data_IF_826371462254
#
_entry.id   IF_826371462254
#
_cell.length_a   1.000
_cell.length_b   1.000
_cell.length_c   1.000
_cell.angle_alpha   90.00
_cell.angle_beta   90.00
_cell.angle_gamma   90.00
#
_symmetry.space_group_name_H-M   'P 1'
#
loop_
_entity.id
_entity.type
_entity.pdbx_description
1 polymer ?
#
# COMPACT_ATOMS: atom_id res chain seq x y z
N UNK A 1 15.07 8.99 -4.50
CA UNK A 1 14.20 7.73 -3.50
C UNK A 1 13.13 8.34 -3.65
N UNK A 2 11.98 7.05 -3.62
CA UNK A 2 10.50 7.10 -3.46
C UNK A 2 10.24 7.76 -2.69
N UNK A 3 9.29 9.04 -2.56
CA UNK A 3 8.98 9.93 -1.65
C UNK A 3 7.60 10.34 -1.98
N UNK A 4 6.60 10.25 -1.41
CA UNK A 4 5.11 11.17 -1.52
C UNK A 4 4.88 12.60 -2.03
N UNK A 5 5.80 13.02 -2.27
CA UNK A 5 5.47 14.02 -3.06
C UNK A 5 5.77 13.69 -4.38
N UNK A 6 7.03 12.92 -5.03
CA UNK A 6 7.21 12.87 -6.58
C UNK A 6 5.92 11.94 -6.75
N UNK A 7 5.37 11.08 -5.71
CA UNK A 7 3.95 10.13 -6.16
C UNK A 7 2.98 11.46 -7.14
N UNK A 8 2.73 12.62 -5.89
CA UNK A 8 1.77 13.24 -6.43
C UNK A 8 1.76 13.82 -7.70
N UNK A 9 3.44 14.49 -7.73
CA UNK A 9 3.51 15.28 -8.80
C UNK A 9 3.40 14.35 -10.31
N UNK A 10 3.55 12.87 -10.35
CA UNK A 10 3.01 11.76 -11.75
C UNK A 10 1.93 11.40 -11.54
N UNK A 11 1.13 11.73 -10.14
CA UNK A 11 -0.76 11.62 -10.62
C UNK A 11 -1.22 12.97 -10.73
N UNK A 12 -0.58 13.85 -10.32
CA UNK A 12 -0.69 15.53 -11.07
C UNK A 12 -0.40 15.21 -12.72
N UNK A 13 0.36 14.99 -12.95
CA UNK A 13 0.79 14.75 -14.42
C UNK A 13 0.12 14.30 -15.27
N UNK A 14 -0.53 12.97 -14.80
CA UNK A 14 -1.39 11.96 -15.41
C UNK A 14 -2.71 12.52 -15.25
N UNK A 15 -3.27 13.69 -14.84
CA UNK A 15 -4.22 14.28 -14.32
C UNK A 15 -5.04 13.87 -13.62
N UNK A 16 -4.78 13.29 -12.12
CA UNK A 16 -5.05 12.61 -10.72
C UNK A 16 -4.77 13.62 -10.26
N UNK A 17 -6.42 13.81 -9.50
CA UNK A 17 -5.92 15.00 -8.51
C UNK A 17 -5.29 14.09 -6.93
N UNK A 18 -4.37 14.94 -6.56
CA UNK A 18 -3.57 13.88 -5.96
C UNK A 18 -2.93 15.04 -4.42
N UNK A 19 -2.35 15.11 -2.99
CA UNK A 19 -2.16 16.08 -2.66
C UNK A 19 -1.61 14.96 -0.87
N UNK A 20 -0.58 15.41 -0.82
CA UNK A 20 0.14 15.15 0.84
C UNK A 20 -0.54 15.83 1.92
N UNK A 21 -0.87 14.26 2.70
CA UNK A 21 -1.71 15.10 3.76
C UNK A 21 -0.85 14.27 5.05
N UNK A 22 -1.11 14.74 6.26
CA UNK A 22 -0.27 13.47 7.38
C UNK A 22 -1.48 13.03 8.02
N UNK A 23 -3.17 12.80 8.02
CA UNK A 23 -4.32 12.24 8.31
C UNK A 23 -5.21 11.83 7.40
N UNK A 24 -5.54 10.21 7.88
CA UNK A 24 -6.66 9.80 6.78
C UNK A 24 -8.01 10.92 6.88
N UNK A 25 -8.38 11.09 5.54
CA UNK A 25 -9.66 11.82 5.33
C UNK A 25 -10.62 11.13 5.52
N UNK A 26 -11.16 11.63 5.13
CA UNK A 26 -12.93 10.52 5.10
C UNK A 26 -12.52 9.70 3.38
N UNK A 27 -13.93 8.69 3.63
CA UNK A 27 -13.10 7.68 2.40
C UNK A 27 -13.80 7.79 1.03
N UNK A 28 -13.28 8.79 0.95
CA UNK A 28 -13.67 9.31 -0.42
C UNK A 28 -11.97 9.45 -1.34
N UNK A 29 -11.44 8.14 -2.21
CA UNK A 29 -10.47 7.61 -3.45
C UNK A 29 -9.67 6.97 -2.26
N UNK A 30 -8.23 6.83 -2.57
CA UNK A 30 -7.08 6.62 -2.25
C UNK A 30 -6.18 7.00 -1.65
N UNK A 31 -5.84 6.00 -0.48
CA UNK A 31 -4.65 6.48 0.45
C UNK A 31 -3.95 5.71 0.09
N UNK A 32 -2.35 7.01 -0.17
CA UNK A 32 -1.29 6.38 -0.32
C UNK A 32 -0.08 6.31 0.70
N UNK A 33 0.45 5.25 1.62
CA UNK A 33 1.77 5.32 2.23
C UNK A 33 2.29 4.31 2.11
N UNK A 34 3.65 4.77 2.76
CA UNK A 34 4.12 3.92 3.34
C UNK A 34 4.56 2.96 4.03
N UNK A 35 5.07 1.19 3.26
CA UNK A 35 4.76 -0.16 4.57
C UNK A 35 5.29 0.21 5.32
N UNK A 36 6.33 0.91 5.85
CA UNK A 36 7.28 1.51 7.32
C UNK A 36 6.42 2.02 8.16
N UNK A 37 5.36 2.64 7.64
CA UNK A 37 4.67 3.24 8.70
C UNK A 37 3.19 2.98 9.33
N UNK A 38 3.00 2.89 10.81
CA UNK A 38 1.84 1.96 11.15
C UNK A 38 1.07 2.95 12.34
N UNK A 39 1.72 4.51 12.59
CA UNK A 39 1.00 4.98 13.37
C UNK A 39 -0.62 5.48 13.35
N UNK A 40 -1.17 5.21 12.11
CA UNK A 40 -2.25 5.40 12.11
C UNK A 40 -3.42 4.00 11.04
N UNK A 41 -3.01 2.55 11.82
CA UNK A 41 -3.11 1.58 11.28
C UNK A 41 -4.84 1.45 11.42
N UNK A 42 -5.43 2.02 12.80
CA UNK A 42 -6.60 1.41 12.80
C UNK A 42 -7.22 2.66 11.92
N UNK A 43 -7.10 3.68 11.85
CA UNK A 43 -7.74 4.77 11.01
C UNK A 43 -7.45 4.28 9.42
N UNK A 44 -6.38 3.81 9.23
CA UNK A 44 -6.58 3.46 7.77
C UNK A 44 -7.43 1.76 7.44
N UNK A 45 -7.77 0.84 8.83
CA UNK A 45 -8.43 -0.23 8.63
C UNK A 45 -9.92 0.48 8.48
N UNK A 46 -10.18 1.20 9.18
CA UNK A 46 -11.65 2.14 9.04
C UNK A 46 -11.87 2.58 7.84
N UNK A 47 -11.05 3.02 7.55
CA UNK A 47 -11.21 3.71 5.55
C UNK A 47 -11.40 2.96 4.64
N UNK A 48 -10.48 1.87 4.85
CA UNK A 48 -10.95 0.60 3.84
C UNK A 48 -11.88 0.12 4.21
N UNK A 49 -12.36 -0.30 5.37
CA UNK A 49 -13.64 -0.93 5.74
C UNK A 49 -14.55 0.08 4.66
N UNK A 50 -14.95 0.98 5.10
CA UNK A 50 -15.84 2.66 4.32
C UNK A 50 -15.94 2.38 3.17
N UNK A 51 -14.97 1.66 2.48
CA UNK A 51 -15.13 1.76 0.88
C UNK A 51 -14.07 2.60 0.47
N UNK A 52 -13.25 2.78 0.81
CA UNK A 52 -11.54 4.08 0.51
C UNK A 52 -10.58 2.77 0.03
N UNK A 53 -10.16 3.18 -0.76
CA UNK A 53 -8.91 2.47 -1.44
C UNK A 53 -7.47 2.87 -0.67
N UNK A 54 -6.20 2.04 -0.94
CA UNK A 54 -5.29 1.73 -0.15
C UNK A 54 -4.12 1.57 -1.35
N UNK A 55 -3.19 2.51 -1.26
CA UNK A 55 -2.02 2.31 -2.40
C UNK A 55 -0.63 2.07 -1.25
N UNK A 56 -0.07 1.22 -1.46
CA UNK A 56 0.88 0.55 0.20
C UNK A 56 2.06 0.13 -1.00
N UNK A 57 2.95 0.46 -0.51
CA UNK A 57 4.74 -0.02 -1.15
C UNK A 57 5.55 -0.03 0.18
N UNK A 58 6.40 -0.99 -0.22
CA UNK A 58 7.50 -1.21 0.27
C UNK A 58 8.39 -2.75 0.16
N UNK A 59 9.20 -2.30 0.69
CA UNK A 59 10.71 -3.52 0.69
C UNK A 59 10.70 -4.02 2.00
N UNK A 60 9.72 -5.00 1.90
CA UNK A 60 9.56 -5.96 3.15
C UNK A 60 10.84 -7.29 3.23
N UNK A 61 11.47 -7.75 2.00
CA UNK A 61 12.96 -8.39 2.23
C UNK A 61 13.75 -7.87 2.62
N UNK A 62 13.75 -6.49 2.45
CA UNK A 62 14.93 -5.84 3.16
C UNK A 62 14.40 -4.95 5.07
N UNK A 63 13.71 -5.20 4.80
CA UNK A 63 13.26 -5.61 6.43
C UNK A 63 13.59 -6.48 6.81
N UNK A 64 13.51 -7.36 6.81
CA UNK A 64 13.37 -9.23 6.94
C UNK A 64 14.94 -9.31 7.10
N UNK A 65 15.34 -8.74 6.58
CA UNK A 65 16.89 -8.94 6.34
C UNK A 65 17.70 -8.39 7.62
N UNK A 66 17.32 -7.01 8.16
CA UNK A 66 17.39 -6.48 9.71
C UNK A 66 16.54 -7.56 10.60
N UNK A 67 15.34 -7.95 10.51
CA UNK A 67 14.68 -8.19 11.61
C UNK A 67 14.32 -9.65 11.86
N UNK A 68 14.97 -10.40 10.85
CA UNK A 68 14.33 -11.94 11.42
C UNK A 68 13.62 -12.06 9.78
N UNK A 69 13.44 -13.03 9.06
CA UNK A 69 12.63 -13.48 8.27
C UNK A 69 11.21 -14.47 8.83
N UNK A 70 11.18 -14.76 9.58
CA UNK A 70 10.18 -15.38 10.45
C UNK A 70 9.23 -14.16 10.99
N UNK A 71 9.87 -12.77 11.55
CA UNK A 71 8.81 -12.17 12.05
C UNK A 71 8.34 -11.18 10.60
N UNK A 72 8.48 -11.55 9.52
CA UNK A 72 8.24 -10.16 8.22
C UNK A 72 6.26 -10.34 8.28
N UNK A 73 5.92 -11.45 8.35
CA UNK A 73 4.27 -12.06 8.43
C UNK A 73 3.37 -11.23 9.71
N UNK A 74 4.47 -11.11 10.76
CA UNK A 74 3.74 -10.56 12.18
C UNK A 74 3.79 -9.23 12.23
N UNK A 75 5.02 -8.82 12.20
CA UNK A 75 5.96 -7.56 12.70
C UNK A 75 5.95 -6.40 11.78
N UNK A 76 6.22 -6.92 10.24
CA UNK A 76 6.51 -6.23 9.07
C UNK A 76 5.30 -5.01 8.89
N UNK A 77 5.15 -3.34 9.29
CA UNK A 77 4.36 -2.72 9.65
C UNK A 77 3.52 -2.75 8.72
N UNK A 78 4.03 -2.67 7.43
CA UNK A 78 2.73 -3.04 5.92
C UNK A 78 1.98 -3.70 6.52
N UNK A 79 2.00 -5.09 7.14
CA UNK A 79 1.25 -5.99 7.09
C UNK A 79 0.11 -6.16 8.31
N UNK A 80 0.34 -4.78 9.24
CA UNK A 80 -1.04 -4.49 10.16
C UNK A 80 -2.09 -4.26 9.61
N UNK A 81 -1.79 -3.33 8.77
CA UNK A 81 -3.30 -3.14 7.49
C UNK A 81 -3.56 -4.04 6.42
N UNK A 82 -2.52 -4.77 5.94
CA UNK A 82 -2.77 -5.35 4.37
C UNK A 82 -3.45 -7.06 5.26
N UNK A 83 -2.83 -7.22 6.15
CA UNK A 83 -3.67 -8.44 6.61
C UNK A 83 -5.15 -8.75 7.27
N UNK A 84 -5.83 -7.31 7.45
CA UNK A 84 -7.18 -7.80 7.67
C UNK A 84 -7.72 -7.87 6.03
N UNK A 85 -7.40 -7.44 4.96
CA UNK A 85 -7.39 -8.06 3.42
C UNK A 85 -7.28 -9.61 3.38
N UNK A 86 -6.36 -9.89 4.12
CA UNK A 86 -6.14 -11.62 3.61
C UNK A 86 -4.85 -11.24 2.66
N UNK A 87 -3.89 -10.04 2.65
CA UNK A 87 -2.81 -9.84 1.66
C UNK A 87 -1.72 -9.41 2.86
N UNK A 88 -0.63 -10.45 2.26
CA UNK A 88 0.90 -10.22 2.73
C UNK A 88 1.67 -9.82 2.54
N UNK A 89 2.99 -8.67 2.92
CA UNK A 89 4.03 -8.28 2.31
C UNK A 89 4.93 -9.55 2.98
N UNK A 90 5.66 -10.55 1.97
CA UNK A 90 6.61 -11.83 2.45
C UNK A 90 8.38 -11.36 2.62
N UNK A 91 9.16 -12.03 3.64
CA UNK A 91 10.56 -11.93 2.70
C UNK A 91 10.48 -12.28 1.76
N UNK A 92 10.14 -12.71 0.96
CA UNK A 92 10.44 -13.41 -0.66
C UNK A 92 10.75 -11.84 -1.31
N UNK A 93 11.64 -12.54 -2.18
CA UNK A 93 12.55 -11.65 -3.23
C UNK A 93 11.83 -11.69 -4.53
N UNK A 94 11.01 -10.16 -4.76
CA UNK A 94 10.57 -10.52 -6.05
C UNK A 94 11.57 -10.26 -7.38
N UNK A 95 11.39 -11.19 -8.48
CA UNK A 95 11.56 -11.17 -9.73
C UNK A 95 11.55 -9.62 -9.88
N UNK A 96 12.96 -9.41 -10.69
CA UNK A 96 13.47 -8.36 -11.27
C UNK A 96 13.20 -7.96 -12.89
N UNK A 97 11.93 -8.07 -13.17
CA UNK A 97 11.95 -8.58 -14.77
C UNK A 97 10.34 -7.60 -15.50
N UNK A 98 10.65 -6.90 -16.30
CA UNK A 98 9.39 -6.33 -17.09
C UNK A 98 8.44 -6.90 -17.04
N UNK A 99 7.36 -6.65 -15.78
CA UNK A 99 6.05 -6.87 -15.82
C UNK A 99 5.01 -6.38 -17.08
N UNK A 100 4.50 -6.84 -18.33
CA UNK A 100 3.55 -6.73 -18.58
C UNK A 100 1.98 -6.22 -17.91
N UNK A 101 2.34 -4.50 -17.93
CA UNK A 101 0.77 -4.39 -17.25
C UNK A 101 -0.32 -4.36 -18.15
N UNK A 102 -1.23 -5.12 -18.33
CA UNK A 102 -2.34 -4.99 -18.65
C UNK A 102 -3.36 -3.58 -18.82
N UNK A 103 -3.47 -3.35 -20.09
CA UNK A 103 -4.26 -1.68 -19.86
C UNK A 103 -5.79 -2.26 -19.74
N UNK A 104 -6.38 -3.48 -19.95
CA UNK A 104 -7.94 -3.75 -19.68
C UNK A 104 -7.86 -3.87 -17.89
N UNK A 105 -8.65 -3.33 -17.37
CA UNK A 105 -9.16 -3.52 -16.16
C UNK A 105 -9.78 -4.95 -15.85
N UNK A 106 -9.20 -5.59 -14.50
CA UNK A 106 -10.08 -6.36 -14.57
C UNK A 106 -11.31 -6.88 -14.10
N UNK A 107 -12.37 -7.23 -14.78
CA UNK A 107 -13.93 -7.19 -14.03
C UNK A 107 -14.00 -8.05 -13.57
N UNK A 108 -13.06 -8.20 -12.38
CA UNK A 108 -13.82 -8.99 -11.35
C UNK A 108 -14.75 -8.29 -10.39
N UNK A 109 -15.94 -8.96 -10.44
CA UNK A 109 -17.22 -8.24 -9.19
C UNK A 109 -17.14 -8.45 -7.95
N UNK A 110 -16.92 -6.96 -7.33
CA UNK A 110 -16.83 -7.16 -5.77
C UNK A 110 -18.36 -7.67 -5.72
N UNK A 111 -18.23 -9.01 -5.46
CA UNK A 111 -19.57 -9.55 -5.06
C UNK A 111 -19.58 -8.93 -3.30
N UNK A 112 -20.49 -8.19 -3.17
CA UNK A 112 -21.01 -7.62 -2.24
C UNK A 112 -21.67 -8.42 -1.71
#
# INVERSE_FOLDING_TARGET
PPSLPSLVSILQASGVPAQVQPEVGAPVGVYCISAYINTMTAELIQFVKSGGGLLIGGQAWYWASQHGPDRVLSRFPGNEVTSVAGVFFTDIYGDIDRFKVSKKIPKIPFHV
#
